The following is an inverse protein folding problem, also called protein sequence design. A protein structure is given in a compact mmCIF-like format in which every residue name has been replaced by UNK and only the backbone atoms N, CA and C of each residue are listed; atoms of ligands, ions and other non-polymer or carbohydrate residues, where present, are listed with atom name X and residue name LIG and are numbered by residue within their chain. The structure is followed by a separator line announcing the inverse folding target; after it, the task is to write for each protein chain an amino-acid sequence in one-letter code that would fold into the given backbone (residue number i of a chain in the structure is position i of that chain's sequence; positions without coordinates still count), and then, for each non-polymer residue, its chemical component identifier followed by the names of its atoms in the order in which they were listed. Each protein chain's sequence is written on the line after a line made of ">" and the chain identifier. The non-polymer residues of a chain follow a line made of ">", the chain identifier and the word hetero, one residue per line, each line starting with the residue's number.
data_IF_791574215312
#
_entry.id   IF_791574215312
#
_cell.length_a   1.000
_cell.length_b   1.000
_cell.length_c   1.000
_cell.angle_alpha   90.00
_cell.angle_beta   90.00
_cell.angle_gamma   90.00
#
_symmetry.space_group_name_H-M   'P 1'
#
loop_
_entity.id
_entity.type
_entity.pdbx_description
1 polymer ?
#
# COMPACT_ATOMS: atom_id res chain seq x y z
N UNK A 1 5.86 -1.72 11.25
CA UNK A 1 4.90 -2.78 10.79
C UNK A 1 3.44 -2.78 11.72
N UNK A 2 3.70 -2.83 12.74
CA UNK A 2 2.41 -2.70 13.33
C UNK A 2 1.21 -1.20 13.19
N UNK A 3 2.13 -0.13 13.31
CA UNK A 3 1.82 1.14 13.36
C UNK A 3 0.75 1.22 11.48
N UNK A 4 1.99 0.85 10.51
CA UNK A 4 1.69 0.90 9.10
C UNK A 4 0.23 -0.53 8.86
N UNK A 5 0.01 -1.41 9.55
CA UNK A 5 -1.34 -1.87 9.37
C UNK A 5 -2.26 -1.64 10.13
N UNK A 6 -2.75 -0.33 11.10
CA UNK A 6 -3.43 -0.02 11.53
C UNK A 6 -3.19 1.15 10.28
N UNK A 7 -2.68 1.70 9.92
CA UNK A 7 -2.82 2.82 8.84
C UNK A 7 -3.73 1.88 7.65
N UNK A 8 -3.41 1.01 7.51
CA UNK A 8 -4.50 0.29 5.99
C UNK A 8 -5.29 -0.32 6.93
N UNK A 9 -6.03 -0.14 8.00
CA UNK A 9 -7.19 -1.01 8.57
C UNK A 9 -7.99 1.04 8.48
N UNK A 10 -7.67 1.92 9.43
CA UNK A 10 -8.31 3.13 9.20
C UNK A 10 -8.62 3.28 7.56
N UNK A 11 -7.55 3.16 6.39
CA UNK A 11 -7.87 3.76 5.26
C UNK A 11 -9.18 2.80 4.95
N UNK A 12 -9.09 1.51 5.00
CA UNK A 12 -10.19 0.60 5.25
C UNK A 12 -11.84 1.31 5.60
N UNK A 13 -11.30 1.25 7.34
CA UNK A 13 -12.94 1.86 7.20
C UNK A 13 -13.37 3.15 6.73
N UNK A 14 -12.52 3.83 6.62
CA UNK A 14 -12.79 5.30 6.24
C UNK A 14 -13.51 5.03 4.26
N UNK A 15 -13.05 4.39 3.86
CA UNK A 15 -14.00 3.34 2.53
C UNK A 15 -15.61 2.90 3.04
N UNK A 16 -15.06 1.77 4.19
CA UNK A 16 -16.51 1.59 4.71
C UNK A 16 -17.41 2.58 4.97
N UNK A 17 -17.06 3.73 5.86
CA UNK A 17 -17.83 4.76 6.53
C UNK A 17 -18.67 5.45 4.99
N UNK A 18 -17.94 5.47 4.09
CA UNK A 18 -18.06 6.52 2.88
C UNK A 18 -19.23 5.57 1.79
N UNK A 19 -19.03 4.12 1.84
CA UNK A 19 -19.94 3.77 1.24
C UNK A 19 -21.39 3.73 1.67
N UNK A 20 -21.15 3.03 3.31
CA UNK A 20 -22.47 3.42 3.88
C UNK A 20 -22.97 5.04 3.44
N UNK A 21 -22.69 6.03 3.76
CA UNK A 21 -22.98 7.17 3.84
C UNK A 21 -23.41 7.47 2.10
N UNK A 22 -22.95 7.21 1.22
CA UNK A 22 -23.32 7.68 -0.26
C UNK A 22 -24.18 6.52 -0.88
N UNK A 23 -24.24 5.22 -0.35
CA UNK A 23 -25.35 3.92 -0.74
C UNK A 23 -25.06 4.04 -2.14
N UNK A 24 -26.05 4.29 -2.99
CA UNK A 24 -25.97 4.03 -4.54
C UNK A 24 -25.01 4.55 -5.47
N UNK A 25 -24.78 5.74 -5.03
CA UNK A 25 -23.42 6.77 -5.64
C UNK A 25 -22.45 6.47 -5.39
N UNK A 26 -21.89 5.64 -4.55
CA UNK A 26 -20.53 5.28 -3.60
C UNK A 26 -19.28 4.63 -4.94
N UNK A 27 -19.74 4.63 -5.52
CA UNK A 27 -18.55 4.84 -7.09
C UNK A 27 -17.84 6.01 -7.36
N UNK A 28 -19.10 6.98 -7.61
CA UNK A 28 -18.53 8.48 -7.76
C UNK A 28 -18.12 9.01 -6.82
N UNK A 29 -18.35 8.61 -5.61
CA UNK A 29 -18.51 9.68 -4.15
C UNK A 29 -17.77 9.21 -3.36
N UNK A 30 -16.94 8.09 -3.58
CA UNK A 30 -16.12 7.30 -2.53
C UNK A 30 -14.57 7.08 -3.74
N UNK A 31 -14.50 7.64 -4.69
CA UNK A 31 -13.67 7.35 -5.47
C UNK A 31 -12.03 7.68 -4.91
N UNK A 32 -12.18 9.25 -4.32
CA UNK A 32 -10.73 9.34 -3.38
C UNK A 32 -10.53 8.48 -2.75
N UNK A 33 -11.26 7.76 -1.43
CA UNK A 33 -11.23 6.75 -0.21
C UNK A 33 -10.54 5.45 -1.30
N UNK A 34 -11.66 4.77 -2.41
CA UNK A 34 -10.81 3.74 -3.46
C UNK A 34 -9.51 4.23 -3.67
N UNK A 35 -9.00 4.74 -4.14
CA UNK A 35 -7.58 5.62 -4.62
C UNK A 35 -6.62 5.20 -3.22
N UNK A 36 -6.96 6.00 -2.27
CA UNK A 36 -6.28 6.37 -1.18
C UNK A 36 -6.12 4.61 -0.55
N UNK A 37 -6.77 4.16 -0.17
CA UNK A 37 -7.01 2.71 -0.39
C UNK A 37 -6.32 1.63 -0.51
N UNK A 38 -5.94 2.03 -2.33
CA UNK A 38 -5.23 1.01 -3.46
C UNK A 38 -3.77 1.64 -3.15
N UNK A 39 -3.70 3.00 -3.11
CA UNK A 39 -1.73 3.38 -2.90
C UNK A 39 -1.63 3.13 -1.41
N UNK A 40 -2.54 2.76 -0.58
CA UNK A 40 -1.76 2.56 0.70
C UNK A 40 -1.23 0.82 1.23
N UNK A 41 -2.06 0.53 0.53
CA UNK A 41 -2.28 -1.34 0.18
C UNK A 41 -1.43 -1.65 -0.62
N UNK A 42 -0.78 -1.23 -1.18
CA UNK A 42 0.34 -1.15 -2.45
C UNK A 42 1.54 -0.94 -1.87
N UNK A 43 1.60 0.44 -0.81
CA UNK A 43 2.61 0.43 -0.63
C UNK A 43 3.06 -0.34 0.24
N UNK A 44 2.02 -0.49 1.21
CA UNK A 44 2.52 -1.65 2.54
C UNK A 44 2.63 -3.21 1.86
N UNK A 45 2.29 -3.96 0.78
CA UNK A 45 2.78 -4.24 -0.02
C UNK A 45 3.83 -4.87 -0.46
N UNK A 46 4.41 -3.88 -0.70
CA UNK A 46 6.07 -3.94 -1.28
C UNK A 46 6.60 -3.42 -0.22
N UNK A 47 6.18 -3.03 0.64
CA UNK A 47 7.44 -2.72 2.45
C UNK A 47 7.61 -3.80 2.78
N UNK A 48 6.31 -4.82 3.12
CA UNK A 48 6.34 -5.82 4.36
C UNK A 48 5.60 -7.31 3.23
N UNK A 49 5.39 -7.37 1.92
CA UNK A 49 4.72 -8.67 1.21
C UNK A 49 6.09 -9.14 1.44
N UNK A 50 5.71 -10.90 1.47
CA UNK A 50 6.70 -11.80 1.03
C UNK A 50 7.83 -12.03 2.19
N UNK A 51 7.79 -11.32 2.94
CA UNK A 51 9.01 -11.24 4.01
C UNK A 51 8.70 -12.22 5.07
N UNK A 52 7.25 -13.04 4.96
CA UNK A 52 7.55 -14.50 5.61
C UNK A 52 7.37 -14.22 7.19
N UNK A 53 7.09 -15.17 8.00
CA UNK A 53 6.96 -14.93 9.25
C UNK A 53 7.65 -14.36 10.52
N UNK A 54 9.14 -14.88 9.38
CA UNK A 54 10.11 -14.33 10.52
C UNK A 54 10.68 -12.61 10.10
N UNK A 55 10.18 -12.44 9.36
CA UNK A 55 10.11 -10.67 8.83
C UNK A 55 10.47 -9.77 9.34
N UNK A 56 12.37 -9.50 9.45
CA UNK A 56 12.53 -8.22 10.56
C UNK A 56 12.90 -7.08 9.48
N UNK A 57 13.57 -5.96 10.19
CA UNK A 57 13.85 -4.56 10.11
C UNK A 57 14.85 -5.15 8.68
N UNK A 58 16.22 -6.35 8.53
CA UNK A 58 17.05 -6.47 7.77
C UNK A 58 16.56 -7.00 6.49
N UNK A 59 15.56 -8.08 6.63
CA UNK A 59 14.91 -8.76 5.72
C UNK A 59 13.47 -7.46 4.44
N UNK A 60 13.47 -6.74 5.43
CA UNK A 60 12.82 -5.56 4.86
C UNK A 60 13.53 -4.57 4.24
N UNK A 61 14.86 -4.34 4.89
CA UNK A 61 15.74 -3.09 4.27
C UNK A 61 16.44 -3.89 3.39
N UNK A 62 16.56 -5.17 3.11
CA UNK A 62 17.00 -6.07 1.98
C UNK A 62 16.26 -5.78 0.67
N UNK A 63 14.52 -6.10 0.91
CA UNK A 63 13.94 -5.89 -0.28
C UNK A 63 13.66 -4.76 -0.82
N UNK A 64 13.82 -3.27 0.34
CA UNK A 64 13.94 -2.14 -0.09
C UNK A 64 15.15 -1.92 -1.57
N UNK A 65 16.51 -2.53 -0.54
CA UNK A 65 17.46 -2.54 -1.27
C UNK A 65 17.48 -2.85 -2.84
N UNK A 66 16.56 -4.15 -3.28
CA UNK A 66 16.38 -4.76 -4.18
C UNK A 66 15.57 -3.62 -5.31
N UNK A 67 14.51 -3.46 -4.87
CA UNK A 67 13.45 -2.59 -5.68
C UNK A 67 14.28 -0.94 -6.28
N UNK A 68 15.36 -0.45 -5.17
CA UNK A 68 16.01 0.13 -5.67
C UNK A 68 16.71 0.25 -7.00
N UNK A 69 17.57 -1.13 -6.54
CA UNK A 69 18.77 -1.20 -7.62
C UNK A 69 17.26 -1.38 -9.17
N UNK A 70 16.67 -2.49 -8.64
CA UNK A 70 15.72 -2.42 -10.11
C UNK A 70 15.43 -0.80 -10.80
N UNK A 71 14.74 -0.46 -9.61
CA UNK A 71 14.49 1.05 -10.30
C UNK A 71 15.16 2.38 -11.13
N UNK A 72 16.72 1.90 -10.01
CA UNK A 72 18.05 2.19 -11.40
C UNK A 72 18.11 1.43 -12.82
N UNK A 73 17.96 0.56 -12.89
CA UNK A 73 18.22 -0.18 -14.08
C UNK A 73 17.27 -0.04 -14.85
N UNK A 74 16.27 0.23 -14.42
CA UNK A 74 14.75 0.82 -14.96
C UNK A 74 15.27 2.23 -15.68
N UNK A 75 15.71 2.98 -15.18
CA UNK A 75 16.32 4.53 -15.65
C UNK A 75 16.93 4.15 -16.20
N UNK A 76 17.88 3.68 -15.77
CA UNK A 76 19.02 3.26 -16.97
C UNK A 76 18.95 2.84 -18.40
N UNK A 77 17.89 2.28 -18.12
CA UNK A 77 17.68 1.85 -19.89
C UNK A 77 16.39 2.37 -20.80
N UNK A 78 15.57 3.11 -19.54
CA UNK A 78 15.35 4.20 -20.44
C UNK A 78 15.41 5.54 -20.74
N UNK A 79 16.46 5.49 -20.62
CA UNK A 79 17.56 6.62 -21.12
C UNK A 79 18.86 6.28 -22.22
#
# INVERSE_FOLDING_TARGET
>A
RMVDQQIVEICRERLGACKQREGPNQFQNCAKEMEQLAQVTKAYQARYGDLGVHGNSRTCLMKQKHRMIEERKAQANAS
#
